data_IF_569802858672
#
_entry.id   IF_569802858672
#
_cell.length_a   1.000
_cell.length_b   1.000
_cell.length_c   1.000
_cell.angle_alpha   90.00
_cell.angle_beta   90.00
_cell.angle_gamma   90.00
#
_symmetry.space_group_name_H-M   'P 1'
#
loop_
_entity.id
_entity.type
_entity.pdbx_description
1 polymer ?
#
# COMPACT_ATOMS: atom_id res chain seq x y z
N UNK A 1 13.65 -24.60 17.38
CA UNK A 1 13.45 -23.18 16.91
C UNK A 1 11.68 -23.18 16.65
N UNK A 2 11.49 -21.97 17.97
CA UNK A 2 10.35 -21.52 18.21
C UNK A 2 9.90 -20.42 17.39
N UNK A 3 9.22 -20.59 16.52
CA UNK A 3 8.63 -19.40 15.48
C UNK A 3 8.06 -18.59 16.61
N UNK A 4 8.17 -17.40 16.52
CA UNK A 4 7.81 -16.12 16.91
C UNK A 4 6.68 -15.67 15.90
N UNK A 5 5.29 -15.50 16.84
CA UNK A 5 4.46 -15.46 16.28
C UNK A 5 4.01 -14.15 15.66
N UNK A 6 3.87 -13.97 13.82
CA UNK A 6 4.00 -12.88 13.23
C UNK A 6 2.56 -12.02 13.37
N UNK A 7 2.49 -10.85 14.03
CA UNK A 7 1.32 -10.23 14.24
C UNK A 7 1.09 -9.47 13.44
N UNK A 8 0.59 -10.08 12.40
CA UNK A 8 0.03 -9.01 10.61
C UNK A 8 -1.17 -8.86 11.46
N UNK A 9 -0.90 -7.22 10.80
CA UNK A 9 -2.65 -7.02 10.47
C UNK A 9 -2.79 -6.57 9.06
N UNK A 10 -4.30 -7.16 9.06
CA UNK A 10 -4.39 -6.35 7.50
C UNK A 10 -5.82 -5.52 7.43
N UNK A 11 -5.83 -4.53 6.67
CA UNK A 11 -6.77 -3.12 6.30
C UNK A 11 -7.05 -3.29 5.04
N UNK A 12 -8.30 -2.78 5.10
CA UNK A 12 -8.47 -2.20 3.47
C UNK A 12 -8.52 -0.57 3.43
N UNK A 13 -8.16 -0.21 2.25
CA UNK A 13 -8.66 0.91 1.91
C UNK A 13 -9.22 1.53 0.76
N UNK A 14 -9.88 2.09 0.60
CA UNK A 14 -10.69 2.83 -0.67
C UNK A 14 -10.08 4.00 -0.73
N UNK A 15 -9.50 3.78 -2.46
CA UNK A 15 -8.78 5.21 -2.68
C UNK A 15 -8.36 5.36 -4.29
N UNK A 16 -9.62 6.65 -4.30
CA UNK A 16 -10.18 6.94 -5.82
C UNK A 16 -10.63 5.64 -6.96
N UNK A 17 -11.33 5.03 -6.06
CA UNK A 17 -12.36 4.30 -6.71
C UNK A 17 -11.32 2.64 -6.77
N UNK A 18 -10.05 2.59 -6.12
CA UNK A 18 -9.64 1.11 -6.40
C UNK A 18 -9.28 0.69 -5.09
N UNK A 19 -9.92 -0.37 -4.20
CA UNK A 19 -9.83 -1.02 -3.21
C UNK A 19 -8.32 -1.39 -2.66
N UNK A 20 -7.82 -1.32 -1.60
CA UNK A 20 -6.55 -2.18 -1.65
C UNK A 20 -6.41 -2.54 -0.50
N UNK A 21 -5.98 -3.76 -0.11
CA UNK A 21 -5.60 -4.57 0.97
C UNK A 21 -4.19 -3.91 1.67
N UNK A 22 -3.99 -3.83 2.87
CA UNK A 22 -2.52 -3.35 3.08
C UNK A 22 -2.36 -4.55 4.37
N UNK A 23 -1.54 -5.39 4.22
CA UNK A 23 -0.60 -6.15 5.00
C UNK A 23 0.60 -5.49 5.69
N UNK A 24 0.25 -5.24 7.24
CA UNK A 24 1.04 -4.91 8.04
C UNK A 24 2.05 -5.94 8.80
N UNK A 25 3.00 -5.92 9.06
CA UNK A 25 3.85 -6.76 9.56
C UNK A 25 4.98 -5.58 10.44
N UNK A 26 4.48 -5.78 11.77
CA UNK A 26 5.66 -4.47 12.22
C UNK A 26 6.94 -4.81 12.85
N UNK A 27 7.01 -6.14 12.87
CA UNK A 27 8.36 -7.08 13.51
C UNK A 27 8.67 -7.75 12.82
N UNK A 28 8.86 -7.20 11.05
CA UNK A 28 9.10 -8.57 10.00
C UNK A 28 10.94 -9.04 10.62
N UNK A 29 11.59 -8.35 11.28
CA UNK A 29 12.73 -8.96 11.55
C UNK A 29 13.17 -9.86 13.33
N UNK A 30 11.81 -9.49 13.52
CA UNK A 30 11.79 -10.24 14.91
C UNK A 30 12.07 -9.26 15.89
N UNK A 31 12.28 -7.87 15.69
CA UNK A 31 12.24 -7.06 16.59
C UNK A 31 11.84 -5.56 15.86
N UNK A 32 11.70 -4.09 16.53
CA UNK A 32 10.86 -3.32 16.29
C UNK A 32 11.46 -2.20 15.39
N UNK A 33 12.12 -2.70 14.62
CA UNK A 33 13.16 -1.88 13.55
C UNK A 33 12.74 -1.62 12.72
N UNK A 34 12.38 -3.09 11.77
CA UNK A 34 11.52 -2.51 10.17
C UNK A 34 10.67 -3.25 10.33
N UNK A 35 9.57 -2.91 9.49
CA UNK A 35 8.15 -3.43 9.48
C UNK A 35 8.47 -3.77 7.74
N UNK A 36 7.20 -4.63 7.53
CA UNK A 36 6.94 -5.55 6.32
C UNK A 36 5.07 -4.52 5.56
N UNK A 37 5.91 -3.81 4.77
CA UNK A 37 4.64 -3.20 4.19
C UNK A 37 3.96 -3.69 2.89
N UNK A 38 2.44 -4.66 2.83
CA UNK A 38 2.41 -5.20 1.13
C UNK A 38 1.46 -4.51 1.10
N UNK A 39 1.09 -3.78 -0.57
CA UNK A 39 -0.21 -3.47 -0.61
C UNK A 39 -0.55 -4.15 -1.87
N UNK A 40 -2.05 -4.49 -2.12
CA UNK A 40 -2.79 -5.13 -3.11
C UNK A 40 -3.99 -4.57 -3.66
N UNK A 41 -4.06 -3.76 -4.50
CA UNK A 41 -5.37 -3.78 -4.70
C UNK A 41 -5.95 -4.83 -5.40
N UNK A 42 -7.38 -5.12 -4.80
CA UNK A 42 -8.19 -5.87 -4.89
C UNK A 42 -9.56 -5.83 -6.03
N UNK A 43 -9.55 -4.54 -5.71
CA UNK A 43 -10.69 -4.32 -6.83
C UNK A 43 -10.68 -2.91 -7.30
N UNK A 44 -10.73 -2.77 -8.75
CA UNK A 44 -10.01 -3.57 -9.80
C UNK A 44 -8.97 -4.68 -9.44
N UNK A 45 -9.04 -6.08 -9.57
CA UNK A 45 -8.04 -6.59 -9.33
C UNK A 45 -6.90 -6.39 -9.68
N UNK A 46 -5.48 -6.64 -9.32
CA UNK A 46 -4.81 -5.25 -9.99
C UNK A 46 -4.56 -3.99 -10.31
N UNK A 47 -5.69 -3.42 -10.71
CA UNK A 47 -5.30 -2.10 -10.47
C UNK A 47 -4.11 -1.52 -10.54
N UNK A 48 -3.53 -0.84 -11.34
CA UNK A 48 -2.10 0.37 -11.17
C UNK A 48 -2.35 1.09 -10.17
N UNK A 49 -1.34 1.39 -9.07
CA UNK A 49 -0.87 2.25 -8.36
C UNK A 49 -0.23 2.96 -8.44
N UNK A 50 -0.16 4.38 -8.00
CA UNK A 50 1.39 5.32 -8.78
C UNK A 50 2.76 4.65 -8.38
N UNK A 51 2.60 3.90 -7.60
CA UNK A 51 4.06 3.47 -7.39
C UNK A 51 4.12 1.99 -7.83
N UNK A 52 3.47 1.30 -8.42
CA UNK A 52 3.32 0.05 -9.06
C UNK A 52 2.14 -0.23 -10.04
N UNK A 53 2.69 -0.74 -11.01
CA UNK A 53 2.07 -0.79 -12.32
C UNK A 53 1.14 -1.94 -12.09
N UNK A 54 1.64 -3.12 -11.00
CA UNK A 54 1.00 -4.45 -10.95
C UNK A 54 -0.44 -4.73 -10.06
N UNK A 55 -0.46 -3.78 -9.43
CA UNK A 55 -1.23 -3.23 -8.10
C UNK A 55 -0.84 -4.11 -7.41
N UNK A 56 0.13 -4.56 -7.15
CA UNK A 56 1.07 -5.18 -5.74
C UNK A 56 2.16 -4.53 -5.35
N UNK A 57 2.95 -4.22 -4.39
CA UNK A 57 4.31 -3.64 -3.95
C UNK A 57 4.13 -4.44 -2.63
N UNK A 58 5.48 -4.54 -2.58
CA UNK A 58 6.30 -5.11 -1.08
C UNK A 58 6.75 -3.84 -0.85
N UNK A 59 7.30 -3.37 0.70
CA UNK A 59 7.82 -2.32 0.72
C UNK A 59 8.55 -2.67 2.39
N UNK A 60 9.68 -2.76 2.37
CA UNK A 60 10.35 -2.28 3.65
C UNK A 60 10.88 -1.63 4.24
N UNK A 61 10.36 -1.17 5.36
CA UNK A 61 10.25 0.54 5.99
C UNK A 61 10.97 0.24 7.57
N UNK A 62 11.50 1.70 8.18
CA UNK A 62 11.58 1.48 9.75
C UNK A 62 10.21 1.74 10.35
N UNK A 63 10.26 0.77 11.07
CA UNK A 63 8.35 0.96 11.73
C UNK A 63 8.18 2.56 12.59
N UNK A 64 9.20 3.16 13.01
CA UNK A 64 8.84 4.69 12.95
C UNK A 64 8.17 5.52 12.87
N UNK A 65 8.80 5.10 11.32
CA UNK A 65 8.07 5.65 10.39
C UNK A 65 6.49 5.88 10.05
N UNK A 66 6.30 4.24 9.92
CA UNK A 66 5.01 4.21 9.71
C UNK A 66 4.07 4.37 10.94
N UNK A 67 4.78 4.13 11.97
CA UNK A 67 3.93 4.97 13.25
C UNK A 67 3.82 6.86 13.49
N UNK A 68 4.78 7.28 13.19
CA UNK A 68 4.85 8.94 12.67
C UNK A 68 3.64 8.95 12.10
N UNK A 69 3.25 8.38 11.16
CA UNK A 69 2.30 9.05 10.35
C UNK A 69 0.91 8.72 10.93
N UNK A 70 1.12 7.51 11.63
CA UNK A 70 -0.42 7.61 12.70
C UNK A 70 -0.68 6.14 12.23
N UNK A 71 0.42 5.11 11.64
CA UNK A 71 0.08 3.92 11.09
C UNK A 71 -0.11 3.39 10.08
N UNK A 72 -0.35 2.13 9.63
CA UNK A 72 0.11 1.75 8.19
C UNK A 72 -1.05 2.55 7.30
N UNK A 73 -2.56 2.57 7.50
CA UNK A 73 -3.47 2.86 6.50
C UNK A 73 -2.67 4.18 6.59
N UNK A 74 -2.62 4.92 7.35
CA UNK A 74 -2.28 6.84 6.93
C UNK A 74 -1.10 6.43 6.27
N UNK A 75 -0.47 6.25 6.57
CA UNK A 75 1.49 5.74 5.97
C UNK A 75 0.59 5.59 4.16
N UNK A 76 0.00 4.44 3.95
CA UNK A 76 -0.17 4.74 2.70
C UNK A 76 -0.82 5.44 1.98
N UNK A 77 -1.82 6.26 2.63
CA UNK A 77 -2.49 7.04 2.56
C UNK A 77 -1.55 8.08 1.83
N UNK A 78 -0.47 8.64 2.90
CA UNK A 78 0.52 9.73 2.37
C UNK A 78 1.24 9.36 1.23
N UNK A 79 1.74 7.98 1.17
CA UNK A 79 2.17 7.50 -0.05
C UNK A 79 1.69 7.54 -1.30
N UNK A 80 0.64 7.16 -0.99
CA UNK A 80 -0.51 7.27 -2.54
C UNK A 80 -0.52 8.67 -3.17
N UNK A 81 -0.88 9.53 -2.09
CA UNK A 81 -1.17 10.94 -2.37
C UNK A 81 0.33 11.34 -2.87
N UNK A 82 1.55 11.51 -2.17
CA UNK A 82 2.61 11.89 -2.65
C UNK A 82 3.02 11.30 -3.79
N UNK A 83 3.16 10.15 -4.48
CA UNK A 83 3.44 9.44 -5.87
C UNK A 83 2.38 9.81 -6.94
N UNK A 84 1.21 9.86 -6.70
CA UNK A 84 0.39 10.44 -7.58
C UNK A 84 0.10 11.97 -7.65
N UNK A 85 1.10 12.34 -7.24
CA UNK A 85 0.79 13.80 -7.03
C UNK A 85 2.08 14.62 -8.09
N UNK A 86 2.92 13.45 -8.59
CA UNK A 86 4.34 13.04 -9.49
C UNK A 86 3.70 13.24 -11.46
N UNK A 87 4.59 13.60 -12.28
CA UNK A 87 3.82 13.74 -13.08
C UNK A 87 3.80 12.58 -14.08
N UNK A 88 2.91 12.39 -14.74
CA UNK A 88 2.37 11.38 -15.54
C UNK A 88 1.10 10.66 -15.03
N UNK A 89 0.89 10.69 -13.46
CA UNK A 89 0.26 9.91 -12.71
C UNK A 89 -1.67 10.13 -13.49
N UNK A 90 -1.40 11.31 -13.38
CA UNK A 90 -2.92 11.85 -13.33
C UNK A 90 -3.25 11.47 -15.09
N UNK A 91 -2.37 11.14 -15.84
CA UNK A 91 -3.04 10.47 -17.17
C UNK A 91 -3.24 9.31 -16.98
N UNK A 92 -2.50 8.45 -16.44
CA UNK A 92 -2.64 6.70 -16.40
C UNK A 92 -3.80 6.46 -15.50
N UNK A 93 -4.42 7.12 -14.72
CA UNK A 93 -5.40 7.76 -13.62
C UNK A 93 -6.78 7.79 -14.65
N UNK A 94 -6.42 9.00 -15.54
CA UNK A 94 -7.49 9.01 -16.46
C UNK A 94 -8.10 7.70 -17.21
N UNK A 95 -6.96 7.55 -17.73
CA UNK A 95 -6.76 6.16 -19.10
C UNK A 95 -7.50 4.92 -18.08
N UNK A 96 -7.50 4.53 -17.57
CA UNK A 96 -7.63 3.60 -16.02
C UNK A 96 -9.13 3.67 -16.19
N UNK A 97 -9.53 4.82 -15.81
CA UNK A 97 -11.53 5.41 -15.43
C UNK A 97 -11.90 5.28 -17.10
N UNK A 98 -11.29 5.84 -17.87
CA UNK A 98 -11.92 5.69 -19.47
C UNK A 98 -11.99 4.16 -20.31
N UNK A 99 -11.54 3.43 -19.22
CA UNK A 99 -11.89 2.06 -20.01
C UNK A 99 -12.74 1.54 -19.13
N UNK A 100 -13.69 1.68 -18.33
CA UNK A 100 -14.78 1.21 -17.12
C UNK A 100 -16.07 1.56 -18.21
N UNK A 101 -16.05 1.87 -19.03
CA UNK A 101 -17.36 2.30 -20.45
C UNK A 101 -17.92 1.43 -20.85
N UNK A 102 -18.12 0.03 -20.29
CA UNK A 102 -19.43 -0.80 -20.15
C UNK A 102 -20.01 -1.48 -19.34
#
# INVERSE_FOLDING_TARGET
MTSVPRDIVIDTLDWRGVLIEISYEPRYLGDDTYAHLALRSIQPDRAPLPMTDTGYKSHFIPQANVEELGGPTAYVLAWLEHEASREGWAEIEAAARQYTLF
#
